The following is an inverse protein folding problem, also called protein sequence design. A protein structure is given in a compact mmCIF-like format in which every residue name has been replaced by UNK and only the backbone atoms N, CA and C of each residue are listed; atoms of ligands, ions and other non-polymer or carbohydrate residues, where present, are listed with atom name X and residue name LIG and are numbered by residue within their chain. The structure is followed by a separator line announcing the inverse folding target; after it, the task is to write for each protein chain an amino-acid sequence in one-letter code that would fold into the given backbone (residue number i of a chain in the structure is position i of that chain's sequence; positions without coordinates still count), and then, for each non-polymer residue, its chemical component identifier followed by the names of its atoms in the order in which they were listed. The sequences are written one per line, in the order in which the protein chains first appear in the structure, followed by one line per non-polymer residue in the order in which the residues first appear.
data_IF_525140232083
#
_entry.id   IF_525140232083
#
_cell.length_a   1.000
_cell.length_b   1.000
_cell.length_c   1.000
_cell.angle_alpha   90.00
_cell.angle_beta   90.00
_cell.angle_gamma   90.00
#
_symmetry.space_group_name_H-M   'P 1'
#
loop_
_entity.id
_entity.type
_entity.pdbx_description
1 polymer ?
#
# COMPACT_ATOMS: atom_id res chain seq x y z
N UNK A 1 16.41 3.03 -13.66
CA UNK A 1 15.89 3.02 -11.62
C UNK A 1 15.25 5.03 -12.34
N UNK A 2 16.14 5.78 -12.67
CA UNK A 2 15.52 7.23 -12.29
C UNK A 2 14.14 7.36 -13.08
N UNK A 3 14.23 6.79 -13.91
CA UNK A 3 12.56 6.83 -15.16
C UNK A 3 11.74 6.49 -14.22
N UNK A 4 11.53 5.14 -13.87
CA UNK A 4 10.96 4.56 -12.85
C UNK A 4 10.43 5.45 -11.49
N UNK A 5 11.28 6.36 -11.15
CA UNK A 5 11.33 7.27 -9.64
C UNK A 5 10.29 8.47 -10.54
N UNK A 6 11.05 8.60 -11.32
CA UNK A 6 10.08 10.09 -12.29
C UNK A 6 8.35 9.65 -12.49
N UNK A 7 8.37 8.59 -12.89
CA UNK A 7 6.90 8.03 -13.13
C UNK A 7 6.09 8.01 -12.09
N UNK A 8 6.78 7.43 -10.58
CA UNK A 8 5.99 7.44 -9.39
C UNK A 8 5.70 8.68 -8.84
N UNK A 9 6.63 9.68 -9.12
CA UNK A 9 6.49 10.82 -8.29
C UNK A 9 5.46 11.71 -9.57
N UNK A 10 5.19 11.48 -10.49
CA UNK A 10 4.35 12.21 -11.26
C UNK A 10 2.80 11.42 -11.07
N UNK A 11 3.00 9.66 -10.82
CA UNK A 11 1.60 9.57 -10.52
C UNK A 11 1.27 10.28 -9.03
N UNK A 12 2.05 10.03 -8.61
CA UNK A 12 1.77 11.12 -6.76
C UNK A 12 1.22 12.52 -6.97
N UNK A 13 1.97 13.37 -8.16
CA UNK A 13 1.32 14.42 -8.58
C UNK A 13 0.02 14.46 -8.81
N UNK A 14 -0.42 13.40 -9.65
CA UNK A 14 -1.76 13.32 -9.60
C UNK A 14 -2.72 12.88 -8.77
N UNK A 15 -2.65 12.82 -7.27
CA UNK A 15 -3.63 12.65 -6.73
C UNK A 15 -3.44 14.16 -5.90
N UNK A 16 -2.84 15.07 -6.69
CA UNK A 16 -3.01 16.00 -5.84
C UNK A 16 -4.24 17.14 -6.34
N UNK A 17 -4.99 17.80 -5.18
CA UNK A 17 -5.96 17.95 -5.30
C UNK A 17 -7.45 17.33 -4.98
N UNK A 18 -7.23 15.92 -4.67
CA UNK A 18 -8.21 14.87 -4.27
C UNK A 18 -8.40 14.70 -2.66
N UNK A 19 -9.89 15.19 -2.88
CA UNK A 19 -10.27 15.29 -1.55
C UNK A 19 -9.80 14.12 -0.43
N UNK A 20 -9.49 14.57 0.74
CA UNK A 20 -8.58 13.61 1.85
C UNK A 20 -9.91 12.49 2.05
N UNK A 21 -11.14 12.77 2.04
CA UNK A 21 -12.41 11.93 2.25
C UNK A 21 -12.10 10.48 1.06
N UNK A 22 -11.72 11.08 -0.33
CA UNK A 22 -12.40 9.76 -1.43
C UNK A 22 -10.70 9.71 -1.38
N UNK A 23 -9.22 10.35 -0.91
CA UNK A 23 -8.36 9.16 -0.88
C UNK A 23 -8.36 8.42 0.41
N UNK A 24 -9.10 8.82 1.34
CA UNK A 24 -9.24 7.95 2.59
C UNK A 24 -9.90 6.47 2.25
N UNK A 25 -10.87 7.15 1.44
CA UNK A 25 -12.07 5.97 0.41
C UNK A 25 -11.70 4.72 0.15
N UNK A 26 -10.40 5.06 -0.82
CA UNK A 26 -9.67 4.43 -1.88
C UNK A 26 -8.60 3.63 -0.78
N UNK A 27 -7.73 4.39 0.09
CA UNK A 27 -6.99 2.96 0.83
C UNK A 27 -7.72 2.27 1.58
N UNK A 28 -8.59 2.81 2.29
CA UNK A 28 -9.59 1.76 2.86
C UNK A 28 -9.73 0.41 1.53
N UNK A 29 -10.27 1.09 0.78
CA UNK A 29 -10.67 -0.21 -0.13
C UNK A 29 -9.57 -1.17 -0.43
N UNK A 30 -8.35 -0.69 -0.57
CA UNK A 30 -6.77 -0.99 -1.02
C UNK A 30 -6.50 -2.15 0.16
N UNK A 31 -6.69 -1.26 1.68
CA UNK A 31 -6.38 -2.30 3.08
C UNK A 31 -7.27 -3.65 2.96
N UNK A 32 -8.92 -3.17 2.82
CA UNK A 32 -9.51 -4.15 2.53
C UNK A 32 -9.01 -5.73 1.39
N UNK A 33 -8.39 -5.29 0.42
CA UNK A 33 -8.18 -5.59 -0.42
C UNK A 33 -7.24 -6.64 -0.60
N UNK A 34 -6.24 -5.56 0.47
CA UNK A 34 -5.18 -7.17 0.95
C UNK A 34 -5.44 -7.53 2.03
N UNK A 35 -6.05 -7.41 3.17
CA UNK A 35 -6.86 -8.13 3.91
C UNK A 35 -7.55 -9.87 3.60
N UNK A 36 -8.06 -9.51 2.51
CA UNK A 36 -8.91 -10.62 1.57
C UNK A 36 -7.57 -11.24 0.57
N UNK A 37 -6.77 -10.75 -0.15
CA UNK A 37 -6.04 -11.05 -0.40
C UNK A 37 -4.52 -12.46 0.63
N UNK A 38 -4.37 -11.95 1.92
CA UNK A 38 -4.02 -12.63 3.01
C UNK A 38 -4.68 -13.82 3.65
N UNK A 39 -6.22 -13.59 3.56
CA UNK A 39 -6.81 -14.44 4.43
C UNK A 39 -6.90 -15.84 3.24
N UNK A 40 -7.72 -15.15 1.81
CA UNK A 40 -7.58 -16.17 0.66
C UNK A 40 -5.97 -17.23 0.86
N UNK A 41 -5.07 -16.77 1.03
CA UNK A 41 -3.95 -17.18 0.73
C UNK A 41 -3.75 -18.00 1.64
N UNK A 42 -4.11 -17.67 2.93
CA UNK A 42 -3.71 -18.51 3.96
C UNK A 42 -4.50 -19.93 4.22
N UNK A 43 -6.08 -19.69 4.07
CA UNK A 43 -6.88 -20.43 3.70
C UNK A 43 -6.95 -21.34 2.61
N UNK A 44 -5.90 -21.55 1.89
CA UNK A 44 -5.69 -22.38 0.12
C UNK A 44 -3.90 -22.24 0.45
N UNK A 45 -3.51 -22.37 1.46
CA UNK A 45 -1.85 -22.09 1.35
C UNK A 45 -1.67 -23.94 1.30
N UNK A 46 -2.00 -24.36 1.24
CA UNK A 46 -1.63 -26.14 1.13
C UNK A 46 -2.37 -26.17 -0.42
N UNK A 47 -3.31 -26.15 -0.57
CA UNK A 47 -4.17 -26.39 -2.08
C UNK A 47 -3.31 -25.97 -3.27
N UNK A 48 -3.41 -24.55 -2.83
CA UNK A 48 -2.29 -23.27 -3.95
C UNK A 48 -0.92 -23.64 -3.75
N UNK A 49 -0.20 -24.36 -3.10
CA UNK A 49 1.10 -24.54 -2.78
C UNK A 49 2.16 -23.21 -2.33
N UNK A 50 1.11 -22.03 -1.53
CA UNK A 50 1.17 -21.11 -1.18
C UNK A 50 2.62 -21.02 -0.09
N UNK A 51 3.88 -20.58 -0.29
CA UNK A 51 5.34 -20.67 0.38
C UNK A 51 4.44 -19.74 1.49
N UNK A 52 5.67 -20.13 2.67
CA UNK A 52 5.44 -18.97 4.29
C UNK A 52 6.15 -17.55 3.79
N UNK A 53 6.95 -17.68 3.02
CA UNK A 53 7.43 -16.23 2.21
C UNK A 53 6.29 -15.32 1.33
N UNK A 54 5.43 -16.01 0.67
CA UNK A 54 4.95 -15.43 -0.06
C UNK A 54 3.34 -14.82 1.11
N UNK A 55 3.23 -15.89 1.97
CA UNK A 55 1.91 -15.48 2.94
C UNK A 55 2.63 -14.32 3.94
N UNK A 56 3.90 -14.02 4.18
CA UNK A 56 4.46 -12.96 4.70
C UNK A 56 4.66 -11.64 4.23
N UNK A 57 4.66 -11.75 2.99
CA UNK A 57 4.91 -10.64 1.46
C UNK A 57 3.25 -10.05 2.09
N UNK A 58 2.21 -10.95 1.88
CA UNK A 58 0.73 -10.90 1.58
C UNK A 58 0.52 -9.67 3.03
N UNK A 59 0.77 -10.33 4.34
CA UNK A 59 0.40 -9.90 5.59
C UNK A 59 1.25 -8.52 5.43
N UNK A 60 2.77 -8.56 4.95
CA UNK A 60 3.21 -7.23 5.21
C UNK A 60 2.82 -6.16 4.27
N UNK A 61 2.24 -6.37 2.94
CA UNK A 61 1.53 -5.87 2.20
C UNK A 61 -0.03 -5.15 2.37
N UNK A 62 -0.58 -5.87 3.59
CA UNK A 62 -1.82 -5.74 4.30
C UNK A 62 -1.34 -4.53 5.59
N UNK A 63 -0.38 -4.72 5.73
CA UNK A 63 -0.06 -4.05 6.94
C UNK A 63 -0.11 -2.68 6.82
N UNK A 64 1.19 -3.00 5.79
CA UNK A 64 1.75 -1.48 5.15
C UNK A 64 0.02 -0.86 4.07
N UNK A 65 -0.55 -1.14 3.56
CA UNK A 65 -1.97 -0.68 3.63
C UNK A 65 -2.79 -0.07 4.44
N UNK A 66 -2.78 -0.74 5.77
CA UNK A 66 -3.37 -0.39 6.73
C UNK A 66 -3.14 0.93 7.08
N UNK A 67 -1.16 1.08 7.44
CA UNK A 67 -0.85 1.89 7.96
C UNK A 67 -0.88 3.05 6.98
N UNK A 68 -0.85 2.96 5.57
CA UNK A 68 -1.22 4.09 4.44
C UNK A 68 -2.44 4.68 4.77
N UNK A 69 -3.61 4.08 4.65
CA UNK A 69 -4.67 4.52 5.23
C UNK A 69 -5.00 5.45 6.36
N UNK A 70 -4.36 4.84 7.68
CA UNK A 70 -5.12 5.46 9.00
C UNK A 70 -3.96 6.77 8.61
N UNK A 71 -3.12 6.89 8.10
CA UNK A 71 -2.03 8.64 7.63
C UNK A 71 -2.99 9.11 6.87
N UNK A 72 -3.23 8.22 5.37
CA UNK A 72 -4.32 9.54 5.11
C UNK A 72 -5.84 9.87 5.52
N UNK A 73 -6.38 8.95 6.03
CA UNK A 73 -7.78 9.21 6.96
C UNK A 73 -7.36 10.25 8.00
N UNK A 74 -6.10 10.04 8.70
CA UNK A 74 -6.40 10.94 9.86
C UNK A 74 -5.48 12.56 9.36
N UNK A 75 -5.88 12.91 7.61
CA UNK A 75 -5.21 13.96 6.80
C UNK A 75 -3.48 14.15 6.82
N UNK A 76 -3.22 12.93 7.56
CA UNK A 76 -1.60 13.09 7.71
C UNK A 76 -0.71 13.60 6.22
N UNK A 77 0.08 13.96 5.18
CA UNK A 77 0.43 13.84 4.25
C UNK A 77 0.79 12.57 4.17
N UNK A 78 0.54 12.06 3.16
CA UNK A 78 1.52 10.28 2.88
C UNK A 78 2.78 10.40 2.54
N UNK A 79 3.77 9.71 2.70
CA UNK A 79 4.94 10.32 2.51
C UNK A 79 5.31 10.15 0.78
N UNK A 80 6.23 11.68 0.81
CA UNK A 80 6.39 11.77 -0.90
C UNK A 80 7.09 10.50 -1.34
N UNK A 81 6.95 10.40 -2.30
CA UNK A 81 7.74 9.52 -3.43
C UNK A 81 8.80 10.06 -4.03
N UNK A 82 10.22 9.88 -4.14
CA UNK A 82 10.50 9.02 -3.28
C UNK A 82 10.90 8.78 -1.79
N UNK A 83 10.41 8.29 -0.69
CA UNK A 83 10.57 8.10 0.33
C UNK A 83 12.11 8.79 0.65
N UNK A 84 12.24 10.16 1.67
CA UNK A 84 13.12 10.70 1.90
C UNK A 84 13.82 9.37 2.59
N UNK A 85 15.50 9.52 1.52
CA UNK A 85 16.33 8.71 1.97
C UNK A 85 17.19 9.24 2.56
N UNK A 86 17.01 9.37 3.93
CA UNK A 86 17.62 10.42 4.94
C UNK A 86 19.59 9.37 4.62
N UNK A 87 20.38 10.07 3.83
CA UNK A 87 21.07 9.33 3.84
C UNK A 87 22.05 10.26 5.27
N UNK A 88 22.32 9.42 5.86
CA UNK A 88 23.23 9.07 7.24
C UNK A 88 24.95 8.87 6.73
#
# INVERSE_FOLDING_TARGET
MTRLRSEAADALKQTRGVPTSERCEAYNRLSMAWGAVAQYANDHRELCGISAVSLNEFEKYHHDAVTARDNVCAGRPARPFPPDIIQR
#
